data_IF_506235838330
#
_entry.id   IF_506235838330
#
_cell.length_a   1.000
_cell.length_b   1.000
_cell.length_c   1.000
_cell.angle_alpha   90.00
_cell.angle_beta   90.00
_cell.angle_gamma   90.00
#
_symmetry.space_group_name_H-M   'P 1'
#
loop_
_entity.id
_entity.type
_entity.pdbx_description
1 polymer ?
#
# COMPACT_ATOMS: atom_id res chain seq x y z
N UNK A 1 72.49 7.65 -30.28
CA UNK A 1 73.20 9.02 -30.97
C UNK A 1 72.21 9.86 -30.05
N UNK A 2 72.91 10.71 -28.73
CA UNK A 2 72.92 11.93 -28.65
C UNK A 2 71.02 12.00 -27.99
N UNK A 3 70.46 11.93 -26.65
CA UNK A 3 71.06 13.23 -25.33
C UNK A 3 70.42 14.14 -26.22
N UNK A 4 69.72 15.13 -24.84
CA UNK A 4 70.11 16.07 -24.09
C UNK A 4 68.77 16.39 -23.15
N UNK A 5 69.11 16.60 -22.30
CA UNK A 5 68.51 16.86 -20.61
C UNK A 5 68.38 18.04 -20.51
N UNK A 6 67.27 18.50 -20.15
CA UNK A 6 67.15 19.85 -19.79
C UNK A 6 66.10 19.87 -18.58
N UNK A 7 66.59 19.58 -17.31
CA UNK A 7 65.61 20.17 -16.20
C UNK A 7 65.52 21.97 -15.86
N UNK A 8 64.04 22.06 -15.58
CA UNK A 8 63.45 23.50 -15.19
C UNK A 8 62.16 23.04 -14.00
N UNK A 9 62.80 23.11 -12.68
CA UNK A 9 62.48 24.05 -11.23
C UNK A 9 60.93 24.50 -10.91
N UNK A 10 60.50 23.63 -10.60
CA UNK A 10 59.40 23.89 -9.26
C UNK A 10 59.09 25.72 -9.46
N UNK A 11 57.41 25.22 -9.28
CA UNK A 11 56.80 26.25 -8.17
C UNK A 11 55.28 25.40 -7.84
N UNK A 12 55.50 25.46 -6.72
CA UNK A 12 54.23 25.31 -5.55
C UNK A 12 53.40 26.38 -5.64
N UNK A 13 52.50 25.70 -6.19
CA UNK A 13 50.99 26.66 -5.98
C UNK A 13 49.84 25.52 -5.18
N UNK A 14 49.73 25.53 -3.86
CA UNK A 14 48.62 24.74 -3.59
C UNK A 14 47.48 24.88 -3.98
N UNK A 15 46.78 24.57 -5.05
CA UNK A 15 45.45 24.27 -4.99
C UNK A 15 44.92 23.01 -4.28
N UNK A 16 44.03 23.48 -3.50
CA UNK A 16 43.40 22.47 -2.64
C UNK A 16 42.10 22.33 -3.43
N UNK A 17 42.27 21.68 -4.77
CA UNK A 17 40.75 21.38 -5.10
C UNK A 17 39.76 20.50 -4.40
N UNK A 18 38.74 21.47 -3.98
CA UNK A 18 37.63 20.98 -3.08
C UNK A 18 36.66 20.05 -3.94
N UNK A 19 36.71 19.28 -4.23
CA UNK A 19 35.96 18.31 -4.92
C UNK A 19 34.20 18.89 -4.11
N UNK A 20 33.75 19.76 -5.47
CA UNK A 20 32.35 19.77 -4.56
C UNK A 20 31.70 18.73 -6.01
N UNK A 21 31.57 17.60 -4.60
CA UNK A 21 30.33 16.93 -5.38
C UNK A 21 28.87 17.26 -5.86
N UNK A 22 28.99 17.35 -7.21
CA UNK A 22 27.82 18.03 -7.45
C UNK A 22 26.92 16.99 -7.82
N UNK A 23 26.00 17.33 -6.79
CA UNK A 23 24.41 16.52 -6.08
C UNK A 23 23.53 16.06 -8.05
N UNK A 24 23.21 15.17 -7.98
CA UNK A 24 22.47 15.02 -9.54
C UNK A 24 20.88 15.98 -9.32
N UNK A 25 21.12 17.50 -10.39
CA UNK A 25 20.16 17.71 -10.64
C UNK A 25 19.10 16.73 -10.77
N UNK A 26 17.61 17.58 -9.93
CA UNK A 26 16.53 16.77 -10.19
C UNK A 26 15.86 16.41 -11.45
N UNK A 27 15.61 15.54 -12.60
CA UNK A 27 15.60 15.33 -13.71
C UNK A 27 14.67 15.93 -13.89
N UNK A 28 13.75 16.44 -15.11
CA UNK A 28 12.49 16.85 -15.47
C UNK A 28 11.15 16.63 -14.64
N UNK A 29 10.70 16.96 -13.32
CA UNK A 29 9.45 16.64 -13.33
C UNK A 29 8.87 16.32 -13.99
N UNK A 30 8.33 15.07 -14.49
CA UNK A 30 6.69 14.93 -15.04
C UNK A 30 6.20 15.58 -14.66
N UNK A 31 5.55 16.44 -14.75
CA UNK A 31 4.44 17.08 -14.64
C UNK A 31 3.25 16.04 -15.18
N UNK A 32 2.65 14.93 -14.37
CA UNK A 32 1.31 14.33 -14.42
C UNK A 32 0.31 15.46 -14.53
N UNK A 33 -0.30 15.90 -15.80
CA UNK A 33 -1.52 17.03 -16.53
C UNK A 33 -2.09 16.07 -15.47
N UNK A 34 -3.05 16.62 -14.48
CA UNK A 34 -4.58 16.17 -14.07
C UNK A 34 -5.17 15.17 -13.77
N UNK A 35 -4.18 14.80 -12.16
CA UNK A 35 -4.79 14.29 -11.46
C UNK A 35 -6.37 15.11 -10.85
N UNK A 36 -7.52 15.06 -11.82
CA UNK A 36 -8.47 15.61 -10.66
C UNK A 36 -8.53 15.47 -9.12
N UNK A 37 -9.00 16.37 -8.03
CA UNK A 37 -8.50 15.83 -6.33
C UNK A 37 -9.45 14.60 -6.61
N UNK A 38 -9.46 13.71 -5.98
CA UNK A 38 -10.32 12.73 -5.60
C UNK A 38 -11.29 13.11 -5.10
N UNK A 39 -12.42 13.04 -6.00
CA UNK A 39 -14.00 13.35 -5.28
C UNK A 39 -14.21 12.18 -4.58
N UNK A 40 -14.48 12.23 -3.35
CA UNK A 40 -14.94 11.35 -2.35
C UNK A 40 -15.90 10.73 -3.07
N UNK A 41 -15.63 9.01 -3.37
CA UNK A 41 -16.24 8.00 -3.93
C UNK A 41 -17.49 7.49 -3.07
N UNK A 42 -17.63 8.25 -1.78
CA UNK A 42 -18.74 7.65 -1.25
C UNK A 42 -20.40 8.20 -1.55
N UNK A 43 -21.26 7.26 -1.93
CA UNK A 43 -22.00 7.95 -2.42
C UNK A 43 -23.07 9.13 -1.14
N UNK A 44 -23.98 9.85 -1.59
CA UNK A 44 -24.37 10.91 -1.01
C UNK A 44 -25.23 10.75 0.17
N UNK A 45 -25.19 8.96 0.57
CA UNK A 45 -25.33 9.10 1.98
C UNK A 45 -24.56 8.24 2.50
N UNK A 46 -23.27 8.16 2.88
CA UNK A 46 -22.30 7.63 3.25
C UNK A 46 -22.11 6.19 3.34
N UNK A 47 -23.24 5.11 2.47
CA UNK A 47 -23.14 3.68 2.62
C UNK A 47 -22.78 3.56 1.02
N UNK A 48 -21.41 2.74 1.36
CA UNK A 48 -20.66 2.34 -0.09
C UNK A 48 -22.06 1.51 -0.59
N UNK A 49 -22.07 1.27 -2.01
CA UNK A 49 -22.81 0.90 -2.99
C UNK A 49 -21.66 0.03 -4.03
N UNK A 50 -21.87 -1.54 -3.63
CA UNK A 50 -20.72 -2.36 -4.50
C UNK A 50 -21.79 -2.39 -5.86
N UNK A 51 -22.55 -2.87 -6.02
CA UNK A 51 -22.90 -2.85 -7.45
C UNK A 51 -23.41 -2.04 -8.36
N UNK A 52 -22.41 -0.69 -7.78
CA UNK A 52 -22.08 0.40 -9.13
C UNK A 52 -21.21 0.61 -9.15
N UNK A 53 -20.16 0.08 -8.75
CA UNK A 53 -18.88 -0.29 -8.86
C UNK A 53 -17.77 1.17 -9.16
N UNK A 54 -18.15 1.95 -8.45
CA UNK A 54 -17.57 3.44 -8.38
C UNK A 54 -16.17 3.39 -8.56
N UNK A 55 -15.23 2.64 -8.19
CA UNK A 55 -13.78 2.33 -8.73
C UNK A 55 -13.57 1.87 -9.73
N UNK A 56 -13.80 0.24 -10.41
CA UNK A 56 -13.52 0.09 -11.61
C UNK A 56 -14.75 1.03 -12.74
N UNK A 57 -15.56 1.69 -12.32
CA UNK A 57 -16.02 2.76 -13.45
C UNK A 57 -15.11 3.79 -13.94
N UNK A 58 -13.85 3.76 -12.89
CA UNK A 58 -12.91 5.26 -12.85
C UNK A 58 -11.80 4.54 -13.79
N UNK A 59 -11.70 3.32 -13.09
CA UNK A 59 -10.23 2.35 -13.47
C UNK A 59 -10.40 2.33 -15.17
N UNK A 60 -11.39 1.42 -15.45
CA UNK A 60 -12.55 1.35 -17.36
C UNK A 60 -11.61 2.09 -18.04
N UNK A 61 -12.04 3.58 -17.52
CA UNK A 61 -11.80 4.81 -18.29
C UNK A 61 -10.35 4.85 -18.43
N UNK A 62 -9.33 5.17 -17.09
CA UNK A 62 -8.40 5.00 -17.75
C UNK A 62 -7.70 3.84 -18.02
N UNK A 63 -7.87 2.66 -18.10
CA UNK A 63 -7.30 1.90 -18.65
C UNK A 63 -7.45 1.69 -20.19
N UNK A 64 -8.76 2.21 -20.82
CA UNK A 64 -9.02 2.52 -22.26
C UNK A 64 -8.47 3.78 -22.91
N UNK A 65 -8.15 4.27 -21.93
CA UNK A 65 -7.68 6.03 -23.06
C UNK A 65 -6.67 6.12 -22.52
N UNK A 66 -5.52 5.30 -21.56
CA UNK A 66 -4.49 5.51 -21.33
C UNK A 66 -3.20 4.06 -21.07
N UNK A 67 -3.67 3.10 -21.25
CA UNK A 67 -3.18 1.88 -21.52
C UNK A 67 -2.39 1.81 -22.67
N UNK A 68 -1.32 1.28 -22.50
CA UNK A 68 -0.30 1.17 -23.50
C UNK A 68 -0.18 -0.17 -24.73
N UNK A 69 -1.21 -1.06 -24.38
CA UNK A 69 -1.11 -2.12 -25.40
C UNK A 69 -2.96 -2.49 -25.28
N UNK A 70 -3.51 -2.04 -26.45
CA UNK A 70 -4.90 -2.07 -26.24
C UNK A 70 -5.21 -3.34 -26.82
N UNK A 71 -4.69 -3.95 -27.23
CA UNK A 71 -4.27 -5.89 -28.24
C UNK A 71 -4.57 -6.49 -26.94
N UNK A 72 -4.48 -6.73 -25.16
CA UNK A 72 -4.32 -7.11 -24.09
C UNK A 72 -5.34 -6.78 -23.32
N UNK A 73 -6.48 -6.19 -23.84
CA UNK A 73 -8.26 -5.86 -23.57
C UNK A 73 -8.77 -7.20 -23.49
N UNK A 74 -8.82 -8.49 -23.46
CA UNK A 74 -9.50 -9.19 -23.45
C UNK A 74 -10.59 -9.17 -22.36
N UNK A 75 -12.17 -8.24 -22.56
CA UNK A 75 -13.16 -8.17 -21.84
C UNK A 75 -13.40 -9.41 -20.94
N UNK A 76 -13.64 -10.62 -21.63
CA UNK A 76 -14.50 -11.83 -20.90
C UNK A 76 -13.03 -11.74 -19.79
N UNK A 77 -11.63 -12.60 -20.24
CA UNK A 77 -11.00 -12.71 -19.51
C UNK A 77 -10.76 -12.03 -17.87
N UNK A 78 -11.24 -10.28 -18.52
CA UNK A 78 -10.44 -9.71 -17.50
C UNK A 78 -12.14 -9.59 -16.39
N UNK A 79 -13.53 -10.13 -16.76
CA UNK A 79 -14.62 -10.07 -16.10
C UNK A 79 -14.01 -11.39 -14.86
N UNK A 80 -13.56 -13.01 -15.79
CA UNK A 80 -13.44 -13.79 -14.87
C UNK A 80 -12.24 -13.99 -14.17
N UNK A 81 -10.95 -13.25 -14.49
CA UNK A 81 -9.67 -13.02 -13.28
C UNK A 81 -10.62 -11.50 -11.99
N UNK A 82 -11.45 -10.64 -12.08
CA UNK A 82 -11.79 -10.00 -11.62
C UNK A 82 -12.65 -11.03 -10.81
N UNK A 83 -13.19 -11.59 -11.06
CA UNK A 83 -14.38 -12.66 -9.81
C UNK A 83 -13.63 -13.43 -9.14
N UNK A 84 -12.55 -14.25 -10.18
CA UNK A 84 -11.51 -15.17 -9.44
C UNK A 84 -10.78 -14.48 -8.30
N UNK A 85 -10.29 -13.31 -8.38
CA UNK A 85 -9.93 -12.80 -7.48
C UNK A 85 -10.67 -11.71 -6.26
N UNK A 86 -12.24 -11.88 -6.12
CA UNK A 86 -13.03 -12.36 -5.40
C UNK A 86 -13.13 -13.23 -4.99
N UNK A 87 -13.31 -14.18 -5.41
CA UNK A 87 -13.64 -15.61 -4.42
C UNK A 87 -12.20 -15.96 -3.68
N UNK A 88 -10.96 -15.55 -4.36
CA UNK A 88 -9.76 -15.21 -3.21
C UNK A 88 -9.56 -14.45 -1.90
N UNK A 89 -10.47 -13.12 -2.37
CA UNK A 89 -10.67 -12.48 -0.94
C UNK A 89 -11.93 -12.78 -0.04
N UNK A 90 -12.83 -13.84 -1.04
CA UNK A 90 -14.24 -13.73 0.43
C UNK A 90 -14.51 -15.03 -0.26
N UNK A 91 -14.34 -15.66 1.26
CA UNK A 91 -14.27 -17.41 1.37
C UNK A 91 -15.71 -17.68 1.22
N UNK A 92 -17.23 -16.53 1.17
CA UNK A 92 -17.92 -17.13 1.02
C UNK A 92 -18.46 -17.10 -0.76
N UNK A 93 -17.55 -16.64 -1.71
CA UNK A 93 -17.95 -16.61 -2.86
C UNK A 93 -17.03 -17.88 -3.68
N UNK A 94 -17.91 -18.46 -4.68
CA UNK A 94 -17.07 -19.17 -5.41
C UNK A 94 -17.56 -19.25 -6.74
N UNK A 95 -16.44 -19.05 -7.82
CA UNK A 95 -16.71 -19.03 -9.16
C UNK A 95 -16.81 -20.30 -9.76
N UNK A 96 -17.16 -20.45 -10.97
CA UNK A 96 -17.18 -21.95 -12.22
C UNK A 96 -17.10 -21.44 -12.93
N UNK A 97 -16.28 -21.31 -14.15
CA UNK A 97 -16.58 -21.03 -15.61
C UNK A 97 -15.01 -20.27 -15.81
N UNK A 98 -14.78 -20.02 -17.05
CA UNK A 98 -13.65 -19.38 -17.88
C UNK A 98 -14.16 -18.25 -18.67
N UNK A 99 -13.07 -17.71 -19.24
CA UNK A 99 -13.47 -16.80 -20.86
C UNK A 99 -14.12 -17.73 -21.43
N UNK A 100 -13.92 -18.85 -21.90
CA UNK A 100 -14.70 -19.47 -23.34
C UNK A 100 -15.87 -20.13 -22.82
N UNK A 101 -16.34 -19.91 -21.54
CA UNK A 101 -17.55 -20.48 -21.05
C UNK A 101 -18.99 -19.39 -21.61
N UNK A 102 -19.83 -19.75 -22.07
CA UNK A 102 -20.87 -18.95 -22.05
C UNK A 102 -21.41 -18.14 -20.97
N UNK A 103 -21.66 -18.78 -19.79
CA UNK A 103 -22.07 -18.30 -18.84
C UNK A 103 -20.34 -18.37 -17.56
N UNK A 104 -20.52 -17.25 -16.26
CA UNK A 104 -20.12 -17.82 -15.00
C UNK A 104 -21.17 -18.17 -14.35
N UNK A 105 -21.09 -19.21 -13.23
CA UNK A 105 -22.14 -19.78 -11.80
C UNK A 105 -21.14 -18.85 -10.97
N UNK A 106 -21.92 -18.28 -10.11
CA UNK A 106 -21.37 -17.16 -9.29
C UNK A 106 -22.18 -18.37 -7.80
N UNK A 107 -21.62 -19.10 -6.99
CA UNK A 107 -22.79 -19.15 -5.45
C UNK A 107 -21.78 -18.22 -4.67
N UNK A 108 -22.58 -18.24 -3.53
CA UNK A 108 -22.57 -16.90 -2.07
C UNK A 108 -23.60 -17.51 -1.26
N UNK A 109 -22.89 -18.05 -0.25
CA UNK A 109 -23.59 -18.09 0.72
C UNK A 109 -24.28 -19.43 0.46
N UNK A 110 -24.30 -20.27 0.04
CA UNK A 110 -24.95 -21.27 -0.87
C UNK A 110 -26.46 -21.00 -2.03
N UNK A 111 -26.35 -19.47 -2.16
CA UNK A 111 -26.85 -19.12 -3.62
C UNK A 111 -26.33 -19.44 -4.54
N UNK A 112 -27.22 -19.38 -5.08
CA UNK A 112 -26.20 -19.91 -6.64
C UNK A 112 -26.98 -19.29 -7.78
N UNK A 113 -26.23 -18.49 -8.96
CA UNK A 113 -26.80 -17.90 -9.81
C UNK A 113 -25.68 -18.02 -11.14
N UNK A 114 -26.65 -17.92 -12.32
CA UNK A 114 -25.64 -17.84 -13.84
C UNK A 114 -25.57 -16.26 -14.14
N UNK A 115 -24.27 -16.26 -15.03
CA UNK A 115 -24.40 -14.61 -15.79
C UNK A 115 -23.96 -14.91 -16.60
N UNK A 116 -24.40 -14.38 -18.08
CA UNK A 116 -23.97 -14.76 -19.21
C UNK A 116 -23.19 -13.65 -19.61
N UNK A 117 -21.96 -14.27 -20.29
CA UNK A 117 -20.69 -13.41 -20.45
C UNK A 117 -20.56 -13.71 -22.25
N UNK A 118 -21.47 -14.58 -23.56
CA UNK A 118 -21.21 -14.52 -24.73
C UNK A 118 -21.16 -13.15 -25.11
N UNK A 119 -21.74 -12.12 -24.77
CA UNK A 119 -21.74 -10.55 -25.40
C UNK A 119 -20.96 -9.75 -24.34
N UNK A 120 -19.83 -10.23 -23.64
CA UNK A 120 -19.14 -9.00 -23.28
C UNK A 120 -18.12 -9.32 -24.14
N UNK A 121 -18.05 -8.27 -25.20
CA UNK A 121 -16.89 -7.45 -26.46
C UNK A 121 -16.29 -6.31 -26.29
N UNK A 122 -16.17 -5.79 -25.07
CA UNK A 122 -16.17 -4.33 -24.55
C UNK A 122 -16.30 -4.21 -23.27
N UNK A 123 -14.83 -3.42 -23.08
CA UNK A 123 -14.74 -2.62 -21.54
C UNK A 123 -15.83 -2.34 -20.50
N UNK A 124 -16.90 -1.69 -21.46
CA UNK A 124 -17.61 -1.54 -21.07
C UNK A 124 -19.48 -1.54 -20.34
N UNK A 125 -18.77 -3.07 -21.06
CA UNK A 125 -19.59 -4.67 -20.68
C UNK A 125 -19.41 -5.16 -19.54
N UNK A 126 -18.20 -5.29 -19.31
CA UNK A 126 -17.54 -5.21 -18.34
C UNK A 126 -18.22 -4.88 -16.92
N UNK A 127 -18.63 -3.68 -17.18
CA UNK A 127 -19.34 -3.15 -15.77
C UNK A 127 -20.14 -3.71 -15.27
N UNK A 128 -21.55 -3.74 -16.34
CA UNK A 128 -22.51 -3.94 -16.54
C UNK A 128 -22.83 -5.39 -15.94
N UNK A 129 -21.85 -6.72 -16.60
CA UNK A 129 -21.72 -8.04 -16.22
C UNK A 129 -20.87 -7.82 -14.23
N UNK A 130 -20.19 -7.46 -14.16
CA UNK A 130 -20.04 -7.26 -12.67
C UNK A 130 -20.91 -6.47 -11.77
N UNK A 131 -21.28 -5.71 -12.43
CA UNK A 131 -22.30 -4.94 -11.43
C UNK A 131 -23.62 -5.71 -10.86
N UNK A 132 -24.13 -6.64 -12.05
CA UNK A 132 -25.15 -7.55 -11.71
C UNK A 132 -24.49 -8.76 -10.62
N UNK A 133 -23.35 -9.29 -10.78
CA UNK A 133 -22.60 -9.99 -9.76
C UNK A 133 -23.12 -9.52 -8.98
N UNK A 134 -22.00 -8.37 -8.63
CA UNK A 134 -21.67 -7.54 -7.47
C UNK A 134 -22.97 -7.63 -6.58
N UNK A 135 -23.98 -7.19 -6.95
CA UNK A 135 -25.45 -6.85 -6.28
C UNK A 135 -25.62 -8.68 -6.40
N UNK A 136 -25.31 -9.63 -6.56
CA UNK A 136 -25.89 -10.61 -6.27
C UNK A 136 -24.74 -11.35 -4.97
N UNK A 137 -23.63 -10.91 -5.14
CA UNK A 137 -22.80 -11.29 -3.94
C UNK A 137 -22.95 -10.56 -2.62
N UNK A 138 -23.70 -9.13 -3.06
CA UNK A 138 -23.91 -8.61 -1.76
C UNK A 138 -25.32 -8.33 -1.06
N UNK A 139 -26.27 -8.86 -2.19
CA UNK A 139 -27.43 -9.85 -1.35
C UNK A 139 -27.53 -11.02 -0.58
N UNK A 140 -26.16 -11.84 -0.71
CA UNK A 140 -26.30 -13.26 -0.22
C UNK A 140 -25.03 -13.49 0.60
N UNK A 141 -23.86 -12.34 0.84
CA UNK A 141 -23.02 -12.18 1.88
C UNK A 141 -23.47 -12.02 3.71
N UNK A 142 -23.27 -13.09 3.99
CA UNK A 142 -23.75 -13.23 5.65
C UNK A 142 -22.81 -12.56 6.25
N UNK A 143 -21.28 -12.46 6.12
CA UNK A 143 -20.30 -11.64 6.55
C UNK A 143 -20.67 -10.54 6.35
N UNK A 144 -20.14 -9.05 7.87
CA UNK A 144 -19.84 -8.24 7.30
C UNK A 144 -18.27 -7.73 6.74
N UNK A 145 -18.13 -8.35 5.67
CA UNK A 145 -17.24 -8.02 4.54
C UNK A 145 -17.21 -5.99 3.83
N UNK A 146 -15.67 -5.70 4.51
CA UNK A 146 -16.08 -4.33 3.41
C UNK A 146 -15.91 -4.39 2.36
N UNK A 147 -17.37 -3.77 1.88
CA UNK A 147 -17.34 -3.95 0.09
C UNK A 147 -16.42 -2.92 -0.47
N UNK A 148 -15.94 -2.06 0.05
CA UNK A 148 -15.36 -1.59 -0.89
C UNK A 148 -13.35 -2.80 -1.38
N UNK A 149 -13.15 -3.58 0.15
CA UNK A 149 -12.12 -4.83 -0.23
C UNK A 149 -12.81 -5.36 -1.26
N UNK A 150 -14.12 -5.94 -1.64
CA UNK A 150 -14.40 -6.57 -2.12
C UNK A 150 -14.29 -5.98 -4.11
N UNK A 151 -14.42 -4.73 -4.17
CA UNK A 151 -14.24 -4.07 -4.86
C UNK A 151 -12.97 -3.95 -5.78
N UNK A 152 -12.02 -3.95 -4.61
CA UNK A 152 -10.38 -3.56 -4.68
C UNK A 152 -9.90 -4.85 -5.33
N UNK A 153 -10.54 -5.91 -4.47
CA UNK A 153 -10.38 -7.19 -5.41
C UNK A 153 -10.61 -7.16 -6.70
N UNK A 154 -11.67 -7.42 -6.79
CA UNK A 154 -12.61 -6.93 -8.65
C UNK A 154 -11.47 -6.49 -9.82
N UNK A 155 -11.45 -5.19 -9.08
CA UNK A 155 -10.06 -4.32 -9.74
C UNK A 155 -8.88 -4.49 -10.07
N UNK A 156 -8.50 -5.12 -8.68
CA UNK A 156 -6.88 -5.56 -9.16
C UNK A 156 -7.03 -7.32 -9.67
N UNK A 157 -7.66 -8.00 -9.83
CA UNK A 157 -7.94 -9.23 -10.44
C UNK A 157 -8.28 -8.73 -12.12
N UNK A 158 -8.71 -7.99 -12.61
CA UNK A 158 -8.59 -7.31 -13.94
C UNK A 158 -7.87 -6.94 -14.36
N UNK A 159 -7.25 -5.87 -13.59
CA UNK A 159 -5.92 -5.09 -13.90
C UNK A 159 -4.28 -6.28 -14.00
N UNK A 160 -4.73 -7.60 -13.35
CA UNK A 160 -3.50 -8.06 -13.61
C UNK A 160 -3.70 -9.02 -14.55
N UNK A 161 -4.81 -8.86 -15.74
CA UNK A 161 -4.52 -9.46 -17.00
C UNK A 161 -3.70 -8.70 -18.03
N UNK A 162 -3.62 -7.21 -17.52
CA UNK A 162 -3.03 -6.53 -18.39
C UNK A 162 -1.26 -6.67 -18.02
N UNK A 163 -1.13 -6.26 -17.13
CA UNK A 163 0.56 -6.58 -16.84
C UNK A 163 0.81 -7.17 -15.30
N UNK A 164 1.57 -7.16 -14.68
CA UNK A 164 1.85 -7.65 -13.46
C UNK A 164 2.20 -6.19 -12.50
N UNK A 165 2.32 -5.42 -13.14
CA UNK A 165 2.40 -3.73 -12.90
C UNK A 165 1.22 -2.98 -12.49
N UNK A 166 0.25 -3.18 -12.96
CA UNK A 166 -1.21 -2.61 -13.19
C UNK A 166 -1.55 -2.93 -11.98
N UNK A 167 -2.20 -2.00 -10.96
CA UNK A 167 -2.67 -2.20 -9.60
C UNK A 167 -3.29 -1.02 -9.52
N UNK A 168 -4.42 -1.18 -8.55
CA UNK A 168 -4.91 -0.34 -7.91
C UNK A 168 -4.97 -0.42 -6.67
N UNK A 169 -4.23 1.05 -5.50
CA UNK A 169 -3.61 0.82 -4.59
C UNK A 169 -4.84 1.79 -3.67
N UNK A 170 -5.11 0.85 -2.35
CA UNK A 170 -5.80 1.49 -1.76
C UNK A 170 -5.05 2.63 -1.03
N UNK A 171 -6.17 3.97 -0.82
CA UNK A 171 -5.32 5.12 -0.72
C UNK A 171 -4.48 5.22 0.82
N UNK A 172 -4.60 4.14 1.60
CA UNK A 172 -4.30 3.92 2.63
C UNK A 172 -2.19 3.68 2.63
N UNK A 173 -2.35 2.08 1.61
CA UNK A 173 -1.19 1.86 0.76
C UNK A 173 -0.44 2.79 0.34
N UNK A 174 -1.43 3.67 -0.60
CA UNK A 174 -0.82 4.76 -1.70
C UNK A 174 0.09 5.96 -0.75
N UNK A 175 -0.80 6.57 0.33
CA UNK A 175 -0.21 7.24 1.14
C UNK A 175 1.34 6.52 2.37
N UNK A 176 1.28 5.38 2.54
CA UNK A 176 2.81 4.91 3.00
C UNK A 176 3.26 4.70 2.02
N UNK A 177 3.33 4.34 0.67
CA UNK A 177 4.30 4.19 -0.21
C UNK A 177 4.75 5.65 -0.11
N UNK A 178 4.25 6.84 -0.66
CA UNK A 178 4.44 8.29 -0.55
C UNK A 178 5.46 8.24 0.56
N UNK A 179 5.12 8.37 1.34
CA UNK A 179 5.85 8.65 3.17
C UNK A 179 7.05 7.86 2.80
N UNK A 180 6.96 6.73 2.14
CA UNK A 180 8.83 6.04 2.35
C UNK A 180 9.35 6.24 0.92
N UNK A 181 8.55 6.57 0.11
CA UNK A 181 9.49 7.35 -1.10
C UNK A 181 10.07 8.47 -1.32
N UNK A 182 9.42 9.27 -0.17
CA UNK A 182 10.18 10.62 0.17
C UNK A 182 10.98 10.45 1.61
N UNK A 183 11.23 9.65 2.44
CA UNK A 183 11.30 9.45 3.49
C UNK A 183 11.28 10.76 4.97
N UNK A 184 9.81 11.10 4.64
CA UNK A 184 8.92 11.68 5.28
C UNK A 184 8.85 11.71 6.47
N UNK A 185 9.15 10.17 6.88
CA UNK A 185 8.85 9.73 8.02
C UNK A 185 9.76 9.71 9.08
N UNK A 186 9.77 9.71 10.54
CA UNK A 186 10.41 9.62 11.09
C UNK A 186 9.96 8.17 11.86
N UNK A 187 10.97 7.19 13.11
CA UNK A 187 10.56 6.42 13.83
C UNK A 187 11.61 6.60 15.01
N UNK A 188 11.11 5.94 15.72
CA UNK A 188 12.10 5.77 17.35
C UNK A 188 13.58 5.16 17.47
N UNK A 189 13.43 4.05 16.28
CA UNK A 189 14.93 3.24 15.97
C UNK A 189 14.65 2.24 16.76
N UNK A 190 13.45 1.38 17.04
CA UNK A 190 13.60 -0.32 17.69
C UNK A 190 12.32 -0.85 16.34
N UNK A 191 12.70 -1.97 16.46
CA UNK A 191 12.22 -3.13 15.83
C UNK A 191 11.18 -3.75 16.86
N UNK A 192 9.80 -4.27 16.56
CA UNK A 192 8.98 -4.70 17.70
C UNK A 192 7.82 -5.36 17.46
N UNK A 193 7.80 -6.71 17.75
CA UNK A 193 6.79 -7.56 17.67
C UNK A 193 6.12 -8.01 18.74
N UNK A 194 4.73 -8.34 18.65
CA UNK A 194 3.71 -9.13 19.26
C UNK A 194 4.34 -10.60 19.87
N UNK A 195 4.25 -10.22 21.15
CA UNK A 195 4.97 -11.72 22.12
C UNK A 195 4.22 -11.75 23.60
N UNK A 196 3.66 -13.02 23.26
CA UNK A 196 2.41 -13.42 24.38
C UNK A 196 1.62 -12.12 24.97
N UNK A 197 0.77 -11.75 23.23
CA UNK A 197 -0.16 -10.45 23.52
C UNK A 197 0.27 -9.38 23.89
N UNK A 198 1.87 -8.94 24.51
CA UNK A 198 2.14 -7.90 24.30
C UNK A 198 3.38 -7.23 23.52
N UNK A 199 3.25 -5.80 23.40
CA UNK A 199 4.35 -4.86 22.50
C UNK A 199 5.25 -5.18 22.78
N UNK A 200 6.24 -6.05 22.39
CA UNK A 200 8.05 -6.03 22.98
C UNK A 200 9.02 -5.49 21.99
N UNK A 201 10.13 -5.06 22.53
CA UNK A 201 11.02 -4.49 21.90
C UNK A 201 11.95 -5.96 21.43
N UNK A 202 12.69 -6.03 20.16
CA UNK A 202 13.24 -7.38 19.89
C UNK A 202 14.49 -6.49 19.40
N UNK A 203 14.55 -5.14 19.16
CA UNK A 203 15.89 -4.32 18.20
C UNK A 203 16.27 -3.53 18.42
N UNK A 204 16.75 -2.45 19.65
CA UNK A 204 17.50 -1.09 19.05
C UNK A 204 18.53 -0.99 18.04
N UNK A 205 18.19 0.19 17.71
CA UNK A 205 19.10 0.59 16.46
C UNK A 205 19.99 1.45 17.29
N UNK A 206 21.14 1.12 16.97
CA UNK A 206 22.22 2.12 17.35
C UNK A 206 22.02 3.49 16.70
N UNK A 207 22.21 4.59 17.56
CA UNK A 207 22.42 6.18 17.69
C UNK A 207 20.82 6.69 17.01
N UNK A 208 19.84 5.91 17.60
CA UNK A 208 18.27 6.50 17.42
C UNK A 208 17.78 6.94 18.49
N UNK A 209 16.70 7.61 18.65
CA UNK A 209 15.94 8.07 19.79
C UNK A 209 15.64 6.78 21.26
N UNK A 210 14.94 5.95 20.53
CA UNK A 210 15.33 4.89 21.81
C UNK A 210 16.90 4.26 22.07
N UNK A 211 17.60 4.29 21.42
CA UNK A 211 19.11 3.90 22.14
C UNK A 211 19.35 5.14 23.20
N UNK A 212 19.27 6.75 22.97
CA UNK A 212 19.42 7.28 23.33
C UNK A 212 18.63 7.39 25.01
N UNK A 213 17.47 6.93 24.80
CA UNK A 213 16.60 7.15 25.93
C UNK A 213 16.47 6.11 27.00
N UNK A 214 18.03 4.66 26.55
CA UNK A 214 17.85 3.80 26.79
C UNK A 214 17.23 2.49 26.81
N UNK A 215 16.41 2.41 26.14
CA UNK A 215 15.43 1.19 25.54
C UNK A 215 16.38 0.35 25.25
N UNK A 216 16.23 -1.21 25.64
CA UNK A 216 16.49 -2.10 25.35
C UNK A 216 15.68 -3.66 24.79
N UNK A 217 16.27 -4.36 24.43
CA UNK A 217 15.42 -5.63 23.66
C UNK A 217 14.96 -5.99 25.07
N UNK A 218 14.23 -6.71 24.66
CA UNK A 218 13.16 -7.30 25.69
C UNK A 218 11.84 -6.58 26.84
N UNK A 219 11.89 -5.26 26.53
CA UNK A 219 11.12 -4.14 27.37
C UNK A 219 9.67 -4.28 26.48
N UNK A 220 8.70 -4.34 27.20
CA UNK A 220 7.68 -4.05 26.85
C UNK A 220 6.92 -2.83 26.53
N UNK A 221 6.03 -2.46 25.41
CA UNK A 221 5.39 -1.05 25.19
C UNK A 221 4.17 -1.49 25.90
N UNK A 222 3.90 -0.64 27.28
CA UNK A 222 2.73 -1.07 27.06
C UNK A 222 1.43 0.26 26.83
N UNK A 223 1.84 1.34 26.88
CA UNK A 223 1.16 2.46 26.19
C UNK A 223 2.19 3.25 25.21
N UNK A 224 1.42 3.57 24.02
CA UNK A 224 1.26 4.66 23.16
C UNK A 224 0.80 5.72 23.25
N UNK A 225 1.13 7.14 23.85
CA UNK A 225 0.05 8.44 23.73
C UNK A 225 -0.38 7.72 25.38
N UNK A 226 -1.77 8.27 25.11
CA UNK A 226 -3.03 7.50 26.44
C UNK A 226 -3.15 6.24 26.51
N UNK A 227 -3.40 5.44 24.78
CA UNK A 227 -4.02 4.53 24.23
C UNK A 227 -3.11 2.90 24.92
N UNK A 228 -3.87 2.21 25.33
CA UNK A 228 -2.78 0.95 26.02
C UNK A 228 -2.78 -0.04 24.49
N UNK A 229 -1.83 -0.71 24.62
CA UNK A 229 -0.94 -1.69 23.48
C UNK A 229 -1.54 -2.60 24.24
N UNK A 230 -2.36 -2.97 24.80
CA UNK A 230 -3.13 -4.37 24.96
C UNK A 230 -3.80 -4.79 24.21
N UNK A 231 -4.07 -5.91 23.42
CA UNK A 231 -5.12 -6.21 21.96
C UNK A 231 -4.74 -5.16 20.34
N UNK A 232 -3.81 -4.41 20.72
CA UNK A 232 -3.16 -3.58 19.76
C UNK A 232 -2.72 -4.61 18.88
N UNK A 233 -3.36 -4.14 17.49
CA UNK A 233 -2.55 -4.59 16.43
C UNK A 233 -1.19 -4.03 16.05
N UNK A 234 -0.37 -5.13 15.66
CA UNK A 234 1.20 -4.54 15.60
C UNK A 234 1.32 -3.40 14.28
N UNK A 235 0.87 -3.22 13.56
CA UNK A 235 0.74 -2.40 12.10
C UNK A 235 0.17 -0.79 12.76
N UNK A 236 -0.90 -0.92 13.66
CA UNK A 236 -1.35 0.36 14.28
C UNK A 236 -0.18 0.65 15.32
N UNK A 237 0.17 0.21 16.53
CA UNK A 237 1.61 0.13 17.03
C UNK A 237 2.39 1.40 16.25
N UNK A 238 2.46 0.18 15.39
CA UNK A 238 4.22 0.90 13.93
C UNK A 238 3.39 2.71 13.66
N UNK A 239 2.15 2.43 12.93
CA UNK A 239 1.57 3.71 12.51
C UNK A 239 1.71 4.51 13.74
N UNK A 240 1.34 4.32 14.59
CA UNK A 240 1.31 5.38 15.87
C UNK A 240 2.30 5.88 16.28
N UNK A 241 3.42 5.11 16.27
CA UNK A 241 4.89 4.98 17.10
C UNK A 241 5.49 5.65 15.43
N UNK A 242 5.38 5.59 14.40
CA UNK A 242 6.07 6.67 13.42
C UNK A 242 4.97 8.09 13.25
N UNK A 243 5.93 8.85 12.92
CA UNK A 243 5.72 10.03 12.30
C UNK A 243 6.04 10.90 11.81
N UNK A 244 6.18 12.71 11.54
CA UNK A 244 7.06 13.56 11.27
C UNK A 244 8.36 13.87 11.66
N UNK A 245 9.45 13.89 11.04
CA UNK A 245 10.29 13.76 11.77
C UNK A 245 10.19 15.27 12.45
N UNK A 246 11.33 14.85 13.71
CA UNK A 246 11.54 15.82 14.73
C UNK A 246 9.50 16.21 15.99
N UNK A 247 8.95 15.68 15.20
CA UNK A 247 7.54 15.32 16.35
C UNK A 247 7.97 14.29 17.47
N UNK A 248 7.52 14.57 18.52
CA UNK A 248 7.41 13.54 19.80
C UNK A 248 6.23 12.80 20.07
N UNK A 249 6.35 11.49 20.49
CA UNK A 249 5.53 10.20 20.97
C UNK A 249 5.61 10.24 22.61
N UNK A 250 5.12 10.35 23.33
CA UNK A 250 4.84 9.82 24.65
C UNK A 250 4.59 7.90 24.18
N UNK A 251 5.86 7.40 25.35
CA UNK A 251 5.40 5.78 25.12
C UNK A 251 5.54 5.25 26.41
N UNK A 252 4.93 4.42 27.33
CA UNK A 252 5.16 3.36 28.29
C UNK A 252 5.74 2.44 28.26
N UNK A 253 7.23 2.15 28.83
CA UNK A 253 7.84 0.76 28.96
C UNK A 253 7.79 0.28 30.00
N UNK A 254 7.77 -0.66 29.82
CA UNK A 254 7.60 -1.89 30.97
C UNK A 254 9.13 -2.46 31.27
N UNK A 255 9.50 -2.38 32.35
CA UNK A 255 11.18 -3.89 32.39
C UNK A 255 10.84 -4.36 33.61
N UNK A 256 11.16 -5.66 33.73
CA UNK A 256 11.27 -6.62 34.70
C UNK A 256 12.54 -6.02 35.90
N UNK A 257 13.09 -5.60 35.29
CA UNK A 257 14.17 -5.07 36.61
C UNK A 257 13.72 -3.15 36.71
N UNK A 258 12.68 -2.70 36.76
CA UNK A 258 12.26 -1.86 37.45
C UNK A 258 11.24 -2.19 38.20
N UNK A 259 10.73 -0.84 39.29
CA UNK A 259 9.78 -1.23 40.27
C UNK A 259 8.49 -0.93 39.14
N UNK A 260 8.53 0.06 38.43
CA UNK A 260 7.19 1.43 37.87
C UNK A 260 7.56 1.25 36.54
N UNK A 261 6.30 1.25 35.58
CA UNK A 261 6.78 1.38 34.02
C UNK A 261 6.80 2.79 34.23
N UNK A 262 8.03 3.06 33.38
CA UNK A 262 8.46 4.27 32.63
C UNK A 262 7.86 5.27 31.64
N UNK A 263 7.21 6.75 31.91
CA UNK A 263 6.99 7.31 30.75
C UNK A 263 7.95 8.27 30.12
N UNK A 264 8.08 7.80 28.86
CA UNK A 264 9.22 8.50 28.26
C UNK A 264 8.46 9.18 26.85
N UNK A 265 8.88 10.84 26.35
CA UNK A 265 8.57 11.41 24.68
C UNK A 265 9.90 11.28 24.10
N UNK A 266 9.74 10.52 23.46
CA UNK A 266 10.63 10.46 22.14
C UNK A 266 10.56 11.32 21.06
N UNK A 267 11.58 12.07 20.25
CA UNK A 267 11.84 12.23 19.32
C UNK A 267 11.58 11.34 18.02
N UNK A 268 11.06 11.62 17.16
CA UNK A 268 10.96 10.81 15.64
C UNK A 268 12.44 11.08 15.21
N UNK A 269 13.10 10.63 14.27
CA UNK A 269 14.46 10.61 13.00
C UNK A 269 14.12 10.06 12.32
#
# INVERSE_FOLDING_TARGET
MFATLAATLSLALGVTARLVRAEPEPGPAIAYKGAAPARTLAGEDGVYKLETLPMLSHVIGEVKDNYVDPERLDPKAMVVAALESVEKAVAEVMVEGDEHSPKLTVTVGGARRDFDIRDVDSVWKIRVVLGDVMAFVKENLVAHEDLKEIEYAAVNGLLGTLDPHSVLLEPKFFKEMKLQTRGEFGGLGFVISMRDGKLTVVKVLKNTPAARAGIRAKDVISRIEEQSTVNMDLQDAVDRLRGKPQSKVAITVERPAWPEPKRMALARE
#
